data_IF_715936061878
#
_entry.id   IF_715936061878
#
_cell.length_a   1.000
_cell.length_b   1.000
_cell.length_c   1.000
_cell.angle_alpha   90.00
_cell.angle_beta   90.00
_cell.angle_gamma   90.00
#
_symmetry.space_group_name_H-M   'P 1'
#
loop_
_entity.id
_entity.type
_entity.pdbx_description
1 polymer ?
#
# COMPACT_ATOMS: atom_id res chain seq x y z
N UNK A 1 32.57 7.65 22.12
CA UNK A 1 30.93 7.10 21.74
C UNK A 1 30.29 7.70 21.05
N UNK A 2 29.71 7.02 19.57
CA UNK A 2 29.05 7.74 18.48
C UNK A 2 27.68 7.31 18.59
N UNK A 3 26.78 8.31 18.47
CA UNK A 3 25.48 8.36 18.72
C UNK A 3 24.97 9.06 17.34
N UNK A 4 24.63 7.69 16.46
CA UNK A 4 23.71 8.45 14.97
C UNK A 4 22.36 8.87 14.85
N UNK A 5 21.90 9.35 14.38
CA UNK A 5 20.42 9.29 13.55
C UNK A 5 20.19 8.92 12.62
N UNK A 6 19.70 7.91 11.95
CA UNK A 6 19.24 7.71 10.45
C UNK A 6 17.83 7.83 10.58
N UNK A 7 17.15 8.48 8.74
CA UNK A 7 16.12 9.18 8.38
C UNK A 7 16.13 9.11 7.13
N UNK A 8 14.79 8.23 6.62
CA UNK A 8 14.32 8.27 5.33
C UNK A 8 14.38 9.55 4.38
N UNK A 9 15.36 9.39 3.66
CA UNK A 9 15.38 10.77 2.91
C UNK A 9 14.21 10.30 1.52
N UNK A 10 13.84 9.66 1.07
CA UNK A 10 13.00 9.46 0.50
C UNK A 10 12.21 8.01 0.51
N UNK A 11 11.24 7.77 0.28
CA UNK A 11 10.75 6.27 0.31
C UNK A 11 10.67 5.76 -0.79
N UNK A 12 10.27 4.19 -0.33
CA UNK A 12 10.22 3.37 -1.39
C UNK A 12 9.31 3.57 -2.25
N UNK A 13 9.98 3.48 -4.10
CA UNK A 13 9.01 3.80 -4.86
C UNK A 13 8.58 2.68 -6.04
N UNK A 14 9.82 1.44 -5.66
CA UNK A 14 9.36 0.09 -6.05
C UNK A 14 8.50 -0.76 -5.70
N UNK A 15 7.38 -0.99 -6.73
CA UNK A 15 5.99 -1.71 -6.37
C UNK A 15 6.76 -3.29 -6.59
N UNK A 16 6.70 -3.73 -4.69
CA UNK A 16 6.35 -5.51 -5.01
C UNK A 16 5.85 -6.24 -5.05
N UNK A 17 4.43 -5.43 -4.96
CA UNK A 17 2.59 -6.23 -4.78
C UNK A 17 2.07 -5.42 -5.21
N UNK A 18 1.05 -5.68 -5.96
CA UNK A 18 -0.42 -5.35 -6.14
C UNK A 18 -1.67 -6.59 -6.00
N UNK A 19 -2.78 -6.15 -5.61
CA UNK A 19 -3.96 -6.40 -5.06
C UNK A 19 -5.17 -5.80 -5.98
N UNK A 20 -5.90 -6.58 -6.69
CA UNK A 20 -7.21 -5.50 -6.65
C UNK A 20 -8.17 -6.09 -6.36
N UNK A 21 -9.09 -5.33 -5.66
CA UNK A 21 -10.46 -5.82 -4.73
C UNK A 21 -11.46 -4.75 -4.18
N UNK A 22 -12.62 -5.22 -3.42
CA UNK A 22 -13.31 -4.69 -2.58
C UNK A 22 -12.72 -4.74 -0.78
N UNK A 23 -11.93 -3.35 -1.35
CA UNK A 23 -11.37 -3.15 0.37
C UNK A 23 -11.58 -1.87 1.35
N UNK A 24 -12.25 -0.80 0.55
CA UNK A 24 -12.86 0.75 1.23
C UNK A 24 -14.55 0.43 1.22
N UNK A 25 -14.73 -0.14 0.43
CA UNK A 25 -16.46 -0.50 -0.18
C UNK A 25 -16.77 -1.56 -0.81
N UNK A 26 -17.83 -2.18 -0.63
CA UNK A 26 -18.52 -3.51 -1.46
C UNK A 26 -18.62 -3.42 -3.07
N UNK A 27 -19.07 -1.46 -3.19
CA UNK A 27 -19.10 -1.44 -4.35
C UNK A 27 -17.52 -0.62 -5.18
N UNK A 28 -16.87 -0.64 -4.08
CA UNK A 28 -15.50 0.22 -4.75
C UNK A 28 -14.66 -0.60 -5.37
N UNK A 29 -14.24 0.15 -6.42
CA UNK A 29 -13.30 -1.26 -6.99
C UNK A 29 -11.81 -0.12 -6.19
N UNK A 30 -11.16 -1.21 -5.80
CA UNK A 30 -9.54 -0.89 -4.92
C UNK A 30 -8.28 -1.50 -5.77
N UNK A 31 -7.21 -0.74 -5.59
CA UNK A 31 -6.07 -1.35 -6.68
C UNK A 31 -4.81 -0.87 -4.79
N UNK A 32 -4.65 -1.58 -4.47
CA UNK A 32 -3.74 -1.52 -3.26
C UNK A 32 -2.26 -1.96 -3.84
N UNK A 33 -1.31 -1.40 -3.65
CA UNK A 33 -0.11 -1.54 -4.22
C UNK A 33 0.97 -1.23 -2.48
N UNK A 34 2.37 -2.68 -2.45
CA UNK A 34 3.37 -2.81 -1.55
C UNK A 34 4.46 -2.32 -2.09
N UNK A 35 4.65 -1.50 -1.38
CA UNK A 35 5.85 -0.29 -1.73
C UNK A 35 6.86 -1.10 -0.49
N UNK A 36 7.62 -2.13 -0.76
CA UNK A 36 7.99 -2.97 0.89
C UNK A 36 7.82 -2.28 1.62
N UNK A 37 7.65 -1.57 2.53
CA UNK A 37 7.32 -1.03 4.03
C UNK A 37 6.37 0.02 3.85
N UNK A 38 6.10 0.37 2.81
CA UNK A 38 4.55 1.11 2.47
C UNK A 38 3.80 0.25 2.21
N UNK A 39 2.32 0.42 1.81
CA UNK A 39 0.98 0.33 1.65
C UNK A 39 0.38 1.48 1.09
N UNK A 40 0.14 1.72 -0.10
CA UNK A 40 -0.98 3.01 -0.86
C UNK A 40 -2.21 1.72 -1.42
N UNK A 41 -3.10 2.34 -0.88
CA UNK A 41 -4.62 2.39 -1.06
C UNK A 41 -5.64 3.08 -2.24
N UNK A 42 -5.71 2.45 -3.47
CA UNK A 42 -6.05 3.60 -4.66
C UNK A 42 -7.78 3.01 -4.87
N UNK A 43 -9.10 4.03 -4.61
CA UNK A 43 -10.19 3.95 -5.77
C UNK A 43 -9.97 3.69 -7.16
N UNK A 44 -10.33 3.01 -7.66
CA UNK A 44 -10.40 2.79 -9.62
C UNK A 44 -11.75 3.85 -9.90
N UNK A 45 -11.51 4.89 -10.26
CA UNK A 45 -12.64 6.17 -11.08
C UNK A 45 -12.62 5.86 -12.73
N UNK A 46 -13.77 6.51 -13.32
CA UNK A 46 -13.24 6.57 -14.94
C UNK A 46 -12.59 6.90 -14.88
N UNK A 47 -11.75 8.37 -14.55
CA UNK A 47 -10.60 9.25 -14.91
C UNK A 47 -9.06 8.07 -14.52
N UNK A 48 -9.34 7.39 -13.83
CA UNK A 48 -8.11 6.80 -13.07
C UNK A 48 -8.41 6.36 -11.68
N UNK A 49 -7.07 6.54 -10.99
CA UNK A 49 -6.41 6.04 -9.63
C UNK A 49 -6.95 7.15 -8.81
N UNK A 50 -7.78 7.22 -7.94
CA UNK A 50 -7.63 8.25 -6.70
C UNK A 50 -7.33 7.58 -5.32
N UNK A 51 -5.75 8.18 -4.84
CA UNK A 51 -5.17 8.01 -3.74
C UNK A 51 -6.42 8.15 -2.74
N UNK A 52 -6.32 7.22 -2.06
CA UNK A 52 -6.99 7.32 -0.77
C UNK A 52 -6.62 7.12 0.57
N UNK A 53 -5.32 6.26 0.85
CA UNK A 53 -4.62 6.32 2.13
C UNK A 53 -3.39 5.75 1.73
N UNK A 54 -2.35 5.70 2.56
CA UNK A 54 -0.91 5.47 2.55
C UNK A 54 -0.61 5.34 4.09
N UNK A 55 -0.29 4.12 4.32
CA UNK A 55 0.01 3.78 5.78
C UNK A 55 1.91 2.70 5.50
N UNK A 56 2.44 3.08 6.55
CA UNK A 56 3.88 2.47 6.75
C UNK A 56 3.42 1.12 8.08
N UNK A 57 4.27 0.28 7.32
CA UNK A 57 4.54 -1.15 8.38
C UNK A 57 6.42 -1.03 8.68
N UNK A 58 6.14 -1.61 10.11
CA UNK A 58 7.42 -1.51 10.61
C UNK A 58 7.49 -3.40 10.45
N UNK A 59 8.29 -3.57 8.78
CA UNK A 59 8.52 -4.40 8.32
C UNK A 59 8.03 -4.74 7.04
N UNK A 60 8.75 -5.56 6.26
CA UNK A 60 8.98 -5.58 4.61
C UNK A 60 7.30 -6.47 4.80
N UNK A 61 6.50 -6.12 3.27
CA UNK A 61 5.52 -6.58 3.17
C UNK A 61 5.89 -7.87 2.19
N UNK A 62 5.72 -8.99 2.43
CA UNK A 62 6.50 -10.38 1.84
C UNK A 62 5.24 -10.78 0.92
N UNK A 63 3.91 -10.91 1.33
CA UNK A 63 2.68 -11.49 1.04
C UNK A 63 1.56 -10.03 1.52
N UNK A 64 0.64 -10.16 0.58
CA UNK A 64 -0.65 -9.42 0.48
C UNK A 64 -1.70 -9.86 -0.73
N UNK A 65 -2.74 -10.40 0.16
CA UNK A 65 -3.75 -11.25 -0.47
C UNK A 65 -5.04 -10.96 0.57
N UNK A 66 -6.24 -10.28 -0.79
CA UNK A 66 -7.27 -9.78 -0.56
C UNK A 66 -8.15 -11.09 -0.05
N UNK A 67 -8.87 -11.44 0.52
CA UNK A 67 -10.35 -12.39 0.33
C UNK A 67 -11.36 -11.59 1.38
N UNK A 68 -12.19 -12.23 0.73
CA UNK A 68 -13.51 -12.04 1.43
C UNK A 68 -14.25 -13.39 1.92
N UNK A 69 -14.38 -13.46 3.44
CA UNK A 69 -15.06 -14.71 3.69
C UNK A 69 -16.76 -14.93 3.40
N UNK A 70 -16.99 -16.21 3.30
CA UNK A 70 -18.51 -16.50 3.54
C UNK A 70 -19.24 -16.14 4.56
#
# INVERSE_FOLDING_TARGET
MSYNYVVTAHKPTSVVACATGNFTSSADLNLLLAKNTRLEIYVTTAEGLRPVKEISIYGRITVMKLFRPP
#
